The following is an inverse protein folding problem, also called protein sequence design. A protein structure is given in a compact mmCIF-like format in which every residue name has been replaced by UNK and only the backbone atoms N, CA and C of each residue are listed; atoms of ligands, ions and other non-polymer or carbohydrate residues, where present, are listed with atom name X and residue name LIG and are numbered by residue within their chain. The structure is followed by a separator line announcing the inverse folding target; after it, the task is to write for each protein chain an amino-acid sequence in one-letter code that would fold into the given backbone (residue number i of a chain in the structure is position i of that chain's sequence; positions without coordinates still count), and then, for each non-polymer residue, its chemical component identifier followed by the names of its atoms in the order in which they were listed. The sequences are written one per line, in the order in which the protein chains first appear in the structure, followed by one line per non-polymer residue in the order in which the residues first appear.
data_IF_984540272569
#
_entry.id   IF_984540272569
#
_cell.length_a   1.000
_cell.length_b   1.000
_cell.length_c   1.000
_cell.angle_alpha   90.00
_cell.angle_beta   90.00
_cell.angle_gamma   90.00
#
_symmetry.space_group_name_H-M   'P 1'
#
loop_
_entity.id
_entity.type
_entity.pdbx_description
1 polymer ?
#
# COMPACT_ATOMS: atom_id res chain seq x y z
N UNK A 1 -1.13 0.35 -7.04
CA UNK A 1 -0.51 0.95 -5.74
C UNK A 1 0.82 1.18 -4.98
N UNK A 2 1.61 0.89 -5.59
CA UNK A 2 2.81 1.60 -5.18
C UNK A 2 2.54 3.09 -5.43
N UNK A 3 2.22 3.28 -6.54
CA UNK A 3 2.40 5.05 -7.16
C UNK A 3 1.04 5.34 -6.15
N UNK A 4 -0.32 4.97 -5.79
CA UNK A 4 -0.91 5.71 -5.19
C UNK A 4 -0.34 5.62 -3.35
N UNK A 5 0.31 5.00 -2.68
CA UNK A 5 1.29 5.18 -1.44
C UNK A 5 1.86 6.27 -2.01
N UNK A 6 2.61 6.40 -3.03
CA UNK A 6 3.82 7.04 -3.03
C UNK A 6 3.46 8.56 -3.67
N UNK A 7 2.19 9.01 -4.02
CA UNK A 7 1.23 10.09 -4.21
C UNK A 7 0.95 10.55 -2.69
N UNK A 8 0.91 10.26 -1.54
CA UNK A 8 0.53 10.38 -0.18
C UNK A 8 1.69 10.10 0.95
N UNK A 9 2.73 10.16 0.39
CA UNK A 9 4.14 10.05 1.28
C UNK A 9 3.86 10.44 2.97
N UNK A 10 3.98 9.23 3.86
CA UNK A 10 3.98 9.28 5.47
C UNK A 10 2.46 9.44 5.71
N UNK A 11 1.27 9.96 4.80
CA UNK A 11 0.07 9.47 5.09
C UNK A 11 -0.44 7.65 5.19
N UNK A 12 -1.37 7.47 6.05
CA UNK A 12 -2.15 6.49 6.23
C UNK A 12 -3.21 6.83 5.46
N UNK A 13 -3.22 5.41 4.59
CA UNK A 13 -4.53 5.07 3.44
C UNK A 13 -5.20 4.15 4.30
N UNK A 14 -6.47 4.18 4.37
CA UNK A 14 -7.30 2.70 4.71
C UNK A 14 -7.43 2.03 3.28
N UNK A 15 -8.04 0.33 4.08
CA UNK A 15 -7.64 -0.35 2.50
C UNK A 15 -8.83 -0.08 1.27
N UNK A 16 -10.00 0.62 2.23
CA UNK A 16 -11.03 1.02 1.29
C UNK A 16 -10.54 2.58 0.29
N UNK A 17 -9.46 3.11 0.76
CA UNK A 17 -9.33 4.21 0.04
C UNK A 17 -7.98 3.71 -1.01
N UNK A 18 -7.30 2.66 -0.65
CA UNK A 18 -5.97 2.29 -1.47
C UNK A 18 -7.23 1.53 -2.70
N UNK A 19 -8.02 0.83 -2.39
CA UNK A 19 -9.04 0.15 -3.40
C UNK A 19 -9.51 0.60 -4.27
N UNK A 20 -10.16 2.13 -3.50
CA UNK A 20 -10.73 3.00 -4.31
C UNK A 20 -10.31 3.90 -5.44
N UNK A 21 -9.01 4.16 -4.95
CA UNK A 21 -7.71 4.50 -5.91
C UNK A 21 -6.67 4.04 -6.56
N UNK A 22 -6.44 2.74 -6.56
CA UNK A 22 -5.68 2.40 -7.29
C UNK A 22 -6.66 1.10 -8.40
N UNK A 23 -8.01 0.94 -7.85
CA UNK A 23 -8.66 -0.45 -8.91
C UNK A 23 -9.87 0.42 -9.20
N UNK A 24 -9.84 1.65 -9.52
CA UNK A 24 -10.98 2.59 -9.94
C UNK A 24 -11.60 1.57 -11.20
N UNK A 25 -12.71 1.43 -10.98
CA UNK A 25 -13.85 0.59 -12.05
C UNK A 25 -13.54 -0.59 -12.27
N UNK A 26 -12.93 -1.66 -11.30
CA UNK A 26 -13.10 -2.87 -11.04
C UNK A 26 -14.04 -2.94 -10.03
N UNK A 27 -14.83 -3.51 -10.24
CA UNK A 27 -15.90 -3.87 -9.77
C UNK A 27 -15.78 -5.68 -8.39
N UNK A 28 -15.06 -6.30 -9.28
CA UNK A 28 -14.57 -7.74 -8.74
C UNK A 28 -13.12 -7.73 -7.53
N UNK A 29 -13.00 -6.94 -7.24
CA UNK A 29 -11.39 -6.41 -6.77
C UNK A 29 -12.01 -6.18 -5.12
N UNK A 30 -11.91 -7.25 -4.32
CA UNK A 30 -12.08 -6.61 -2.46
C UNK A 30 -10.73 -6.34 -1.44
N UNK A 31 -11.45 -5.81 -0.17
CA UNK A 31 -10.24 -4.86 0.43
C UNK A 31 -9.11 -6.41 0.66
N UNK A 32 -8.78 -7.72 0.63
CA UNK A 32 -7.86 -8.51 0.40
C UNK A 32 -7.22 -8.48 -0.46
N UNK A 33 -7.30 -8.43 -1.57
CA UNK A 33 -6.94 -7.84 -2.83
C UNK A 33 -5.70 -6.82 -2.43
N UNK A 34 -6.08 -5.38 -1.74
CA UNK A 34 -4.81 -4.75 -1.12
C UNK A 34 -4.08 -5.51 -0.40
N UNK A 35 -4.23 -6.43 0.71
CA UNK A 35 -3.19 -6.95 1.51
C UNK A 35 -2.12 -8.06 0.84
N UNK A 36 -2.87 -8.45 -0.32
CA UNK A 36 -1.97 -9.43 -1.24
C UNK A 36 -0.55 -8.41 -1.98
N UNK A 37 -1.44 -7.78 -2.91
CA UNK A 37 -0.43 -6.76 -3.31
C UNK A 37 0.32 -5.91 -2.07
N UNK A 38 0.02 -5.44 -1.21
CA UNK A 38 0.49 -5.02 -0.31
C UNK A 38 1.99 -6.02 0.06
N UNK A 39 1.56 -7.25 0.40
CA UNK A 39 2.24 -8.41 0.59
C UNK A 39 3.82 -8.96 -0.59
N UNK A 40 3.21 -8.19 -1.36
CA UNK A 40 4.28 -8.59 -3.14
C UNK A 40 4.78 -7.27 -3.15
N UNK A 41 4.39 -6.42 -2.82
CA UNK A 41 5.16 -5.20 -2.87
C UNK A 41 5.91 -4.95 -2.02
N UNK A 42 5.84 -5.22 -0.65
CA UNK A 42 6.94 -5.38 0.21
C UNK A 42 8.39 -6.08 -0.16
N UNK A 43 7.93 -7.18 -0.25
CA UNK A 43 9.09 -8.52 -0.87
C UNK A 43 9.95 -7.64 -2.04
N UNK A 44 9.32 -6.92 -3.05
CA UNK A 44 10.30 -6.48 -4.45
C UNK A 44 10.87 -5.26 -3.68
N UNK A 45 10.10 -4.37 -2.70
CA UNK A 45 11.43 -3.41 -2.06
C UNK A 45 12.15 -3.51 -1.32
N UNK A 46 11.87 -4.92 -0.21
CA UNK A 46 13.14 -5.80 0.09
C UNK A 46 14.24 -6.41 -0.59
N UNK A 47 14.20 -6.88 -1.63
CA UNK A 47 15.19 -7.81 -2.47
C UNK A 47 15.78 -5.98 -3.25
N UNK A 48 15.43 -4.93 -3.05
CA UNK A 48 15.94 -3.84 -3.20
C UNK A 48 16.55 -2.87 -2.43
N UNK A 49 16.86 -3.40 -1.70
CA UNK A 49 17.51 -2.66 -0.16
C UNK A 49 16.06 -1.85 0.64
N UNK A 50 15.05 -1.76 0.14
CA UNK A 50 13.74 -1.05 0.74
C UNK A 50 13.14 -1.97 1.87
N UNK A 51 13.33 -1.93 2.68
CA UNK A 51 13.15 -2.65 3.83
C UNK A 51 12.42 -1.67 4.43
N UNK A 52 10.77 -2.20 5.09
CA UNK A 52 10.61 -1.09 5.77
C UNK A 52 9.53 -0.01 5.27
N UNK A 53 10.04 0.43 3.98
CA UNK A 53 9.18 1.20 3.42
C UNK A 53 7.68 1.37 3.41
N UNK A 54 6.99 0.56 3.45
CA UNK A 54 5.93 0.42 3.61
C UNK A 54 4.93 -0.43 4.71
N UNK A 55 4.67 0.61 5.80
CA UNK A 55 4.21 -0.36 7.14
C UNK A 55 2.94 0.00 7.38
N UNK A 56 2.47 -1.14 8.08
CA UNK A 56 1.06 -1.13 8.44
C UNK A 56 0.33 -0.46 9.86
N UNK A 57 -0.50 0.23 9.70
CA UNK A 57 -1.09 1.08 11.07
C UNK A 57 -2.15 0.13 11.31
N UNK A 58 -1.81 -0.67 12.32
CA UNK A 58 -2.70 -1.23 12.46
C UNK A 58 -4.32 -0.74 13.07
N UNK A 59 -5.91 -0.97 12.50
CA UNK A 59 -7.08 -1.20 12.37
C UNK A 59 -7.35 0.28 11.46
N UNK A 60 -6.06 0.67 10.88
CA UNK A 60 -6.02 1.85 10.15
C UNK A 60 -5.97 1.99 8.58
N UNK A 61 -4.66 0.55 8.28
CA UNK A 61 -4.18 0.77 7.08
C UNK A 61 -3.03 0.65 6.48
N UNK A 62 -2.37 1.51 5.51
CA UNK A 62 -0.72 1.27 5.40
C UNK A 62 -0.19 2.40 4.98
N UNK A 63 0.57 2.78 5.06
CA UNK A 63 1.62 4.08 4.66
C UNK A 63 2.86 3.74 4.06
N UNK A 64 3.78 5.00 2.88
CA UNK A 64 4.63 4.47 2.93
C UNK A 64 5.58 5.35 3.90
N UNK A 65 6.75 4.95 4.15
CA UNK A 65 8.12 5.65 5.01
C UNK A 65 8.90 5.89 4.45
N UNK A 66 8.74 6.66 4.14
CA UNK A 66 10.47 7.44 3.56
C UNK A 66 11.67 7.83 4.64
N UNK A 67 12.49 6.84 5.08
CA UNK A 67 13.28 6.96 5.44
C UNK A 67 14.49 8.52 5.04
N UNK A 68 14.62 9.76 5.24
CA UNK A 68 15.54 10.69 4.91
C UNK A 68 16.75 10.06 4.92
#
# INVERSE_FOLDING_TARGET
MLYCLMHHPDRVLSREAILSEAWRGEDEVGLRTVDQYVKRLRRRLEAIGGADLVQTVKGHGYRLHVTR
#
